data_IF_437660272375
#
_entry.id   IF_437660272375
#
_cell.length_a   1.000
_cell.length_b   1.000
_cell.length_c   1.000
_cell.angle_alpha   90.00
_cell.angle_beta   90.00
_cell.angle_gamma   90.00
#
_symmetry.space_group_name_H-M   'P 1'
#
loop_
_entity.id
_entity.type
_entity.pdbx_description
1 polymer ?
#
# COMPACT_ATOMS: atom_id res chain seq x y z
N UNK A 1 1.42 -12.75 -13.25
CA UNK A 1 2.94 -11.35 -13.40
C UNK A 1 2.92 -10.94 -11.62
N UNK A 2 4.02 -11.02 -11.66
CA UNK A 2 4.35 -10.45 -9.68
C UNK A 2 4.28 -8.70 -9.75
N UNK A 3 3.41 -8.40 -8.80
CA UNK A 3 3.59 -6.76 -8.95
C UNK A 3 4.52 -6.70 -7.69
N UNK A 4 5.96 -6.01 -7.33
CA UNK A 4 7.03 -6.22 -6.74
C UNK A 4 7.03 -4.67 -5.79
N UNK A 5 7.04 -4.66 -4.28
CA UNK A 5 6.42 -3.44 -3.69
C UNK A 5 8.06 -3.04 -3.86
N UNK A 6 8.92 -2.42 -4.26
CA UNK A 6 10.06 -1.95 -4.53
C UNK A 6 10.65 -1.37 -3.34
N UNK A 7 10.30 -0.57 -2.26
CA UNK A 7 10.33 0.38 -1.70
C UNK A 7 10.34 -0.31 -0.22
N UNK A 8 9.55 -1.27 0.35
CA UNK A 8 9.65 -2.36 1.15
C UNK A 8 11.07 -3.19 1.00
N UNK A 9 11.78 -3.35 -0.38
CA UNK A 9 13.08 -4.14 -0.44
C UNK A 9 13.87 -3.01 0.11
N UNK A 10 14.06 -1.94 -0.28
CA UNK A 10 14.79 -1.45 -0.33
C UNK A 10 15.20 -0.97 1.15
N UNK A 11 13.90 -0.40 2.13
CA UNK A 11 14.43 -0.22 2.96
C UNK A 11 14.10 -1.55 3.83
N UNK A 12 14.28 -2.61 4.27
CA UNK A 12 14.44 -4.04 4.56
C UNK A 12 15.84 -4.40 4.28
N UNK A 13 16.14 -4.18 2.62
CA UNK A 13 17.88 -4.49 2.75
C UNK A 13 18.44 -3.66 3.32
N UNK A 14 18.53 -2.09 3.64
CA UNK A 14 19.67 -1.16 4.43
C UNK A 14 19.43 -1.34 5.48
N UNK A 15 18.12 -1.87 6.66
CA UNK A 15 18.25 -2.20 7.96
C UNK A 15 18.80 -3.68 8.09
N UNK A 16 18.76 -4.55 7.16
CA UNK A 16 19.73 -6.03 7.25
C UNK A 16 21.10 -6.33 8.01
N UNK A 17 20.60 -6.94 8.95
CA UNK A 17 21.78 -7.00 9.51
C UNK A 17 23.10 -8.14 9.06
N UNK A 18 22.51 -8.27 7.79
CA UNK A 18 23.82 -9.25 7.38
C UNK A 18 24.43 -8.76 6.26
N UNK A 19 23.92 -7.31 5.97
CA UNK A 19 24.63 -6.60 5.16
C UNK A 19 26.10 -6.19 6.00
N UNK A 20 27.15 -6.41 5.29
CA UNK A 20 28.27 -5.37 5.67
C UNK A 20 29.15 -4.50 4.35
N UNK A 21 28.55 -4.26 3.32
CA UNK A 21 28.71 -3.59 2.68
C UNK A 21 27.72 -3.56 1.48
N UNK A 22 27.58 -2.25 0.58
CA UNK A 22 26.70 -2.03 -0.12
C UNK A 22 26.89 -3.19 -1.13
N UNK A 23 27.80 -4.00 -1.78
CA UNK A 23 27.46 -5.10 -2.53
C UNK A 23 26.74 -6.24 -1.74
N UNK A 24 26.76 -6.25 -0.55
CA UNK A 24 26.33 -7.38 0.35
C UNK A 24 24.68 -6.88 0.49
N UNK A 25 24.35 -5.53 0.90
CA UNK A 25 23.05 -5.04 0.16
C UNK A 25 21.79 -5.00 -0.69
N UNK A 26 22.90 -4.80 -2.00
CA UNK A 26 22.70 -5.33 -3.29
C UNK A 26 22.34 -6.57 -3.81
N UNK A 27 23.49 -7.44 -3.28
CA UNK A 27 22.74 -9.00 -3.27
C UNK A 27 21.48 -9.63 -2.54
N UNK A 28 21.53 -9.21 -1.45
CA UNK A 28 20.44 -8.84 -0.27
C UNK A 28 19.16 -8.64 -1.26
N UNK A 29 19.00 -7.42 -1.58
CA UNK A 29 17.86 -6.92 -2.57
C UNK A 29 17.23 -7.82 -3.79
N UNK A 30 18.38 -8.02 -4.35
CA UNK A 30 18.52 -9.23 -5.40
C UNK A 30 18.21 -10.61 -5.06
N UNK A 31 17.81 -10.64 -4.07
CA UNK A 31 18.12 -12.08 -3.47
C UNK A 31 16.39 -12.07 -3.05
N UNK A 32 15.85 -11.00 -2.93
CA UNK A 32 14.24 -10.99 -2.46
C UNK A 32 13.49 -11.19 -3.58
N UNK A 33 14.02 -11.03 -4.70
CA UNK A 33 13.15 -10.49 -5.65
C UNK A 33 13.46 -12.10 -6.22
N UNK A 34 14.79 -12.69 -6.18
CA UNK A 34 15.00 -13.72 -6.77
C UNK A 34 14.25 -15.28 -6.11
N UNK A 35 13.75 -15.14 -4.85
CA UNK A 35 13.29 -15.74 -3.83
C UNK A 35 11.95 -15.67 -4.03
N UNK A 36 11.27 -14.80 -4.41
CA UNK A 36 9.84 -14.09 -4.68
C UNK A 36 9.60 -14.83 -5.79
N UNK A 37 9.98 -14.63 -7.10
CA UNK A 37 10.08 -15.57 -8.51
C UNK A 37 9.92 -16.42 -8.53
N UNK A 38 10.89 -17.63 -7.30
CA UNK A 38 10.95 -18.71 -7.26
C UNK A 38 9.83 -19.33 -6.28
N UNK A 39 9.37 -18.69 -5.06
CA UNK A 39 8.62 -19.10 -4.41
C UNK A 39 6.81 -19.06 -4.60
N UNK A 40 6.64 -18.17 -5.25
CA UNK A 40 5.32 -17.85 -6.12
C UNK A 40 4.27 -18.94 -6.83
N UNK A 41 5.64 -19.17 -7.91
CA UNK A 41 4.99 -20.18 -9.04
C UNK A 41 6.08 -19.96 -9.97
N UNK A 42 7.00 -21.21 -10.40
CA UNK A 42 7.90 -21.30 -10.95
C UNK A 42 7.38 -20.80 -12.98
N UNK A 43 6.32 -21.19 -13.24
CA UNK A 43 6.11 -20.62 -14.24
C UNK A 43 5.95 -19.33 -14.42
N UNK A 44 5.76 -18.29 -13.36
CA UNK A 44 5.64 -16.70 -13.41
C UNK A 44 7.20 -16.52 -13.00
N UNK A 45 7.12 -15.58 -14.70
CA UNK A 45 8.98 -15.02 -15.09
C UNK A 45 8.45 -14.10 -15.35
N UNK A 46 7.58 -13.20 -15.40
CA UNK A 46 7.19 -11.73 -15.76
C UNK A 46 6.96 -11.22 -14.16
N UNK A 47 7.95 -10.57 -14.13
CA UNK A 47 7.77 -9.35 -12.84
C UNK A 47 8.23 -7.64 -13.23
N UNK A 48 7.03 -7.08 -12.16
CA UNK A 48 7.54 -5.48 -12.16
C UNK A 48 8.25 -5.12 -10.90
N UNK A 49 9.42 -4.38 -10.26
CA UNK A 49 9.49 -3.25 -9.76
C UNK A 49 8.95 -2.35 -9.31
N UNK A 50 8.18 -2.04 -8.19
CA UNK A 50 7.72 -0.39 -8.35
C UNK A 50 8.60 0.27 -6.92
N UNK A 51 8.95 1.35 -7.39
CA UNK A 51 9.54 2.18 -6.57
C UNK A 51 8.95 3.57 -6.35
N UNK A 52 8.54 4.72 -5.19
CA UNK A 52 8.02 5.68 -5.37
C UNK A 52 9.21 6.65 -5.74
N UNK A 53 8.33 7.77 -6.70
CA UNK A 53 9.27 8.46 -6.89
C UNK A 53 9.35 9.75 -6.10
N UNK A 54 9.77 11.28 -6.13
CA UNK A 54 9.98 12.38 -5.32
C UNK A 54 8.28 13.17 -5.05
N UNK A 55 7.67 12.86 -5.79
CA UNK A 55 6.51 13.63 -6.28
C UNK A 55 4.91 12.76 -5.52
N UNK A 56 4.14 13.55 -4.70
CA UNK A 56 3.37 12.49 -4.44
C UNK A 56 1.89 13.75 -3.98
N UNK A 57 0.76 13.23 -4.56
CA UNK A 57 -0.44 14.03 -4.56
C UNK A 57 -1.29 14.32 -3.53
N UNK A 58 -0.66 13.16 -2.41
CA UNK A 58 -1.48 13.41 -1.10
C UNK A 58 -1.24 14.76 -0.33
N UNK A 59 0.58 14.96 -0.27
CA UNK A 59 1.05 16.07 -0.04
C UNK A 59 0.26 17.35 -0.13
N UNK A 60 -0.34 17.39 -1.33
CA UNK A 60 -1.36 18.57 -1.61
C UNK A 60 -2.96 18.36 -1.00
N UNK A 61 -3.32 17.16 -1.09
CA UNK A 61 -4.84 17.04 -0.28
C UNK A 61 -4.70 16.81 0.90
N UNK A 62 -3.74 16.85 1.88
CA UNK A 62 -4.16 16.36 3.45
C UNK A 62 -4.03 18.19 3.48
N UNK A 63 -4.90 18.28 4.56
CA UNK A 63 -5.61 19.35 5.15
C UNK A 63 -5.40 19.00 6.98
N UNK A 64 -5.98 18.13 7.32
CA UNK A 64 -5.98 17.89 9.05
C UNK A 64 -4.17 18.15 9.57
N UNK A 65 -3.58 17.24 9.09
CA UNK A 65 -2.17 17.29 9.05
C UNK A 65 -1.83 16.95 8.20
N UNK A 66 -0.20 17.75 7.97
CA UNK A 66 0.82 16.99 6.87
C UNK A 66 0.77 15.77 6.45
N UNK A 67 1.00 15.16 5.16
CA UNK A 67 1.12 13.94 5.44
C UNK A 67 2.11 13.28 5.15
N UNK A 68 2.70 12.34 6.03
CA UNK A 68 3.92 11.54 6.33
C UNK A 68 5.24 12.96 6.96
N UNK A 69 4.16 14.04 7.68
CA UNK A 69 4.83 15.30 8.49
C UNK A 69 5.69 14.88 9.47
N UNK A 70 5.62 14.03 10.13
CA UNK A 70 5.66 13.11 11.15
C UNK A 70 7.28 12.35 11.10
N UNK A 71 7.47 11.99 9.88
CA UNK A 71 9.00 11.44 9.69
C UNK A 71 9.71 12.38 9.49
N UNK A 72 10.33 12.20 10.73
CA UNK A 72 11.69 13.08 11.26
C UNK A 72 12.60 12.38 11.26
N UNK A 73 13.16 11.26 10.96
CA UNK A 73 14.11 10.33 10.78
C UNK A 73 15.08 11.01 9.59
N UNK A 74 16.40 10.63 9.82
CA UNK A 74 16.91 10.82 8.63
C UNK A 74 17.12 9.95 8.13
N UNK A 75 17.24 10.37 6.90
CA UNK A 75 17.08 8.35 5.46
C UNK A 75 18.19 8.23 5.82
N UNK A 76 17.87 6.25 5.71
CA UNK A 76 19.23 5.89 5.66
C UNK A 76 20.15 5.43 4.77
N UNK A 77 21.27 5.53 4.95
CA UNK A 77 22.62 5.51 4.45
C UNK A 77 22.33 4.20 3.68
N UNK A 78 22.34 4.73 2.10
CA UNK A 78 22.73 3.31 1.29
C UNK A 78 21.01 3.35 0.32
N UNK A 79 20.37 4.38 0.81
CA UNK A 79 18.75 3.70 0.64
C UNK A 79 18.86 3.96 -0.83
N UNK A 80 19.52 5.35 -1.23
CA UNK A 80 18.98 5.75 -3.12
C UNK A 80 19.95 5.12 -3.63
N UNK A 81 21.19 4.06 -3.07
CA UNK A 81 21.72 3.60 -4.16
C UNK A 81 21.32 2.07 -4.31
N UNK A 82 20.34 1.36 -3.46
CA UNK A 82 19.82 0.02 -3.75
C UNK A 82 18.68 0.43 -4.01
N UNK A 83 17.65 1.48 -4.39
CA UNK A 83 16.72 2.29 -4.83
C UNK A 83 17.27 2.23 -6.68
N UNK A 84 18.49 3.29 -6.85
CA UNK A 84 19.04 2.92 -8.05
C UNK A 84 19.70 1.18 -8.55
N UNK A 85 20.06 0.69 -8.10
CA UNK A 85 20.03 -0.49 -8.29
C UNK A 85 19.16 -1.68 -8.85
N UNK A 86 17.73 -1.43 -7.65
CA UNK A 86 16.80 -1.87 -8.41
C UNK A 86 16.23 -1.58 -9.29
N UNK A 87 16.14 -0.19 -9.53
CA UNK A 87 15.67 0.81 -10.97
C UNK A 87 16.48 0.35 -12.26
N UNK A 88 17.85 -0.23 -12.13
CA UNK A 88 18.52 -1.14 -13.43
C UNK A 88 19.10 -1.87 -13.40
N UNK A 89 18.97 -2.86 -12.58
CA UNK A 89 18.79 -4.51 -12.50
C UNK A 89 17.55 -5.26 -12.93
N UNK A 90 16.75 -4.67 -12.39
CA UNK A 90 15.41 -5.24 -12.96
C UNK A 90 14.08 -4.78 -13.49
N UNK A 91 13.32 -5.37 -14.21
CA UNK A 91 12.41 -4.40 -14.95
C UNK A 91 11.82 -3.88 -13.73
N UNK A 92 11.42 -2.42 -13.69
CA UNK A 92 10.96 -1.23 -13.05
C UNK A 92 10.31 -0.15 -13.70
N UNK A 93 9.59 0.11 -12.41
CA UNK A 93 8.67 1.40 -12.76
C UNK A 93 8.98 2.41 -11.75
N UNK A 94 9.48 3.52 -12.02
CA UNK A 94 9.47 4.71 -10.99
C UNK A 94 8.22 5.36 -11.20
N UNK A 95 7.44 5.35 -9.82
CA UNK A 95 6.07 6.10 -10.08
C UNK A 95 6.43 7.91 -9.67
N UNK A 96 5.75 8.76 -10.38
CA UNK A 96 5.91 10.07 -10.23
C UNK A 96 4.42 10.60 -10.57
N UNK A 97 3.92 11.45 -8.97
CA UNK A 97 3.02 11.91 -8.95
C UNK A 97 2.11 11.48 -7.81
N UNK A 98 2.44 10.04 -7.74
CA UNK A 98 2.00 8.90 -6.49
C UNK A 98 3.11 7.98 -5.91
N UNK A 99 2.22 6.98 -5.34
CA UNK A 99 3.31 6.41 -4.57
C UNK A 99 3.60 5.12 -5.54
N UNK A 100 4.40 3.82 -5.04
CA UNK A 100 4.57 3.02 -5.63
C UNK A 100 3.37 2.43 -5.44
N UNK A 101 2.80 2.23 -4.51
CA UNK A 101 1.67 1.01 -4.02
C UNK A 101 0.39 1.50 -4.80
N UNK A 102 -0.24 2.73 -5.30
CA UNK A 102 -0.91 3.66 -6.51
C UNK A 102 -0.53 2.77 -7.49
N UNK A 103 0.31 2.48 -8.20
CA UNK A 103 1.07 2.29 -8.92
C UNK A 103 0.85 0.32 -9.51
N UNK A 104 1.34 0.06 -7.96
CA UNK A 104 0.57 -1.34 -7.64
C UNK A 104 -0.84 -1.96 -7.90
N UNK A 105 -1.44 -1.23 -7.46
CA UNK A 105 -2.86 -1.32 -7.42
C UNK A 105 -3.63 -1.14 -7.91
N UNK A 106 -3.13 -0.13 -9.41
CA UNK A 106 -3.66 0.40 -10.23
C UNK A 106 -3.15 -0.85 -11.66
N UNK A 107 -2.14 -1.57 -11.53
CA UNK A 107 -2.18 -2.57 -12.42
C UNK A 107 -2.40 -4.41 -12.16
N UNK A 108 -2.35 -4.16 -10.73
CA UNK A 108 -3.36 -5.51 -10.20
C UNK A 108 -4.57 -4.98 -9.97
N UNK A 109 -5.35 -4.29 -10.08
CA UNK A 109 -6.39 -3.63 -10.81
C UNK A 109 -6.86 -4.14 -12.44
N UNK A 110 -5.86 -3.58 -13.23
CA UNK A 110 -6.04 -3.93 -14.62
C UNK A 110 -5.82 -5.41 -14.77
N UNK A 111 -4.92 -6.29 -14.39
CA UNK A 111 -5.12 -7.56 -14.42
C UNK A 111 -6.09 -8.51 -13.91
N UNK A 112 -6.35 -8.12 -12.59
CA UNK A 112 -7.32 -8.93 -11.95
C UNK A 112 -6.26 -10.26 -11.81
N UNK A 113 -7.26 -11.22 -11.74
CA UNK A 113 -6.37 -12.84 -11.46
C UNK A 113 -5.11 -12.86 -12.11
N UNK A 114 -4.72 -12.54 -12.85
CA UNK A 114 -3.56 -13.03 -13.50
C UNK A 114 -2.03 -11.58 -13.27
N UNK A 115 -2.56 -11.32 -11.73
CA UNK A 115 -1.38 -10.28 -11.19
C UNK A 115 -1.30 -10.97 -9.36
N UNK A 116 0.04 -10.77 -9.03
CA UNK A 116 0.20 -10.77 -7.65
C UNK A 116 0.89 -9.97 -7.08
N UNK A 117 0.48 -8.90 -6.03
CA UNK A 117 0.71 -8.20 -5.32
C UNK A 117 1.79 -8.81 -4.25
N UNK A 118 2.95 -8.65 -4.45
CA UNK A 118 4.71 -9.11 -3.76
C UNK A 118 4.39 -8.06 -2.21
N UNK A 119 4.02 -7.98 -1.58
CA UNK A 119 4.42 -6.93 -0.48
C UNK A 119 4.36 -7.11 0.95
N UNK A 120 4.62 -6.91 2.19
CA UNK A 120 3.98 -7.45 3.44
C UNK A 120 3.72 -5.94 4.21
N UNK A 121 3.05 -5.17 3.10
CA UNK A 121 2.56 -3.70 3.68
C UNK A 121 1.15 -4.57 3.34
N UNK A 122 0.21 -4.68 4.78
CA UNK A 122 -1.32 -4.71 5.25
C UNK A 122 -1.98 -3.35 4.38
N UNK A 123 -1.97 -2.65 4.19
CA UNK A 123 -2.60 -1.33 3.14
C UNK A 123 -2.90 -2.16 2.34
N UNK A 124 -2.05 -2.96 1.50
CA UNK A 124 -2.73 -3.51 0.26
C UNK A 124 -3.68 -4.67 0.25
N UNK A 125 -4.39 -5.07 1.46
CA UNK A 125 -5.55 -5.57 1.81
C UNK A 125 -6.78 -5.14 1.07
N UNK A 126 -6.69 -3.69 1.14
CA UNK A 126 -7.71 -2.51 0.41
C UNK A 126 -7.74 -3.29 -1.12
N UNK A 127 -7.07 -4.06 -1.54
CA UNK A 127 -6.82 -4.24 -3.17
C UNK A 127 -7.03 -5.51 -3.46
N UNK A 128 -8.48 -6.34 -4.25
CA UNK A 128 -8.96 -7.23 -4.57
C UNK A 128 -8.01 -8.04 -5.34
N UNK A 129 -7.74 -9.44 -4.91
CA UNK A 129 -6.77 -9.85 -5.81
C UNK A 129 -5.90 -11.08 -5.09
N UNK A 130 -5.15 -12.09 -5.96
CA UNK A 130 -3.78 -12.54 -5.27
C UNK A 130 -2.63 -11.67 -4.52
N UNK A 131 -2.27 -12.03 -3.21
CA UNK A 131 -1.18 -11.52 -2.95
C UNK A 131 -0.35 -12.67 -2.05
N UNK A 132 0.78 -12.09 -2.06
CA UNK A 132 2.45 -12.86 -1.68
C UNK A 132 2.80 -12.37 -0.74
N UNK A 133 2.86 -12.47 0.57
CA UNK A 133 3.75 -12.36 1.87
C UNK A 133 5.37 -12.56 1.99
N UNK A 134 6.30 -12.19 1.18
CA UNK A 134 7.40 -12.97 0.85
C UNK A 134 8.44 -12.82 2.46
N UNK A 135 7.81 -12.30 3.56
CA UNK A 135 8.26 -12.85 4.97
C UNK A 135 7.95 -13.66 5.30
N UNK A 136 6.62 -13.80 5.33
CA UNK A 136 5.81 -15.38 6.00
C UNK A 136 5.81 -16.11 4.95
N UNK A 137 6.36 -16.12 3.41
CA UNK A 137 5.93 -17.14 2.79
C UNK A 137 4.42 -17.70 2.48
N UNK A 138 3.70 -16.40 2.42
CA UNK A 138 2.40 -17.25 2.07
C UNK A 138 1.64 -16.51 1.20
N UNK A 139 1.34 -17.29 0.08
CA UNK A 139 0.13 -16.43 -0.88
C UNK A 139 -1.08 -16.54 -0.20
N UNK A 140 -2.13 -15.20 -0.45
CA UNK A 140 -3.45 -15.97 -0.02
C UNK A 140 -4.26 -14.37 -0.73
N UNK A 141 -5.92 -14.67 -0.78
CA UNK A 141 -6.50 -14.27 -1.78
C UNK A 141 -7.31 -13.01 -0.96
N UNK A 142 -7.23 -11.75 -1.49
CA UNK A 142 -8.22 -11.11 -0.73
C UNK A 142 -9.97 -10.47 -1.63
N UNK A 143 -10.89 -10.75 -1.15
CA UNK A 143 -12.12 -11.08 -2.05
C UNK A 143 -12.01 -9.39 -2.04
N UNK A 144 -13.34 -8.68 -3.09
CA UNK A 144 -14.12 -7.57 -3.22
C UNK A 144 -14.33 -7.19 -1.71
N UNK A 145 -14.91 -7.97 -0.78
CA UNK A 145 -15.78 -7.96 0.22
C UNK A 145 -14.95 -7.70 1.17
N UNK A 146 -13.59 -8.52 1.39
CA UNK A 146 -12.64 -8.16 2.47
C UNK A 146 -12.01 -6.91 2.44
N UNK A 147 -11.75 -6.48 0.90
CA UNK A 147 -10.83 -5.67 0.16
C UNK A 147 -11.71 -3.87 0.78
N UNK A 148 -12.96 -4.33 0.65
CA UNK A 148 -13.47 -3.08 0.99
C UNK A 148 -14.01 -2.89 2.59
N UNK A 149 -14.13 -3.91 3.57
CA UNK A 149 -14.20 -3.40 4.71
C UNK A 149 -12.56 -3.27 5.28
N UNK A 150 -11.75 -3.82 4.58
CA UNK A 150 -10.58 -3.22 5.08
C UNK A 150 -9.78 -1.93 4.62
N UNK A 151 -10.32 -1.32 3.23
CA UNK A 151 -10.46 -0.07 3.69
C UNK A 151 -11.27 0.83 4.56
N UNK A 152 -12.50 1.06 4.74
CA UNK A 152 -13.66 1.50 5.47
C UNK A 152 -12.68 1.28 6.86
N UNK A 153 -12.24 0.23 7.24
CA UNK A 153 -11.80 0.29 8.70
C UNK A 153 -11.06 1.34 9.08
N UNK A 154 -9.52 1.20 8.09
CA UNK A 154 -8.45 2.47 7.75
C UNK A 154 -8.88 3.42 7.99
N UNK A 155 -10.21 3.59 7.16
CA UNK A 155 -10.55 5.12 7.50
C UNK A 155 -10.98 5.80 8.99
N UNK A 156 -11.66 4.76 9.69
CA UNK A 156 -11.80 4.74 11.17
C UNK A 156 -10.46 5.22 12.04
N UNK A 157 -9.40 3.73 11.36
CA UNK A 157 -8.02 3.68 12.11
C UNK A 157 -7.00 4.78 12.20
N UNK A 158 -7.36 5.44 10.94
CA UNK A 158 -6.10 6.07 10.69
C UNK A 158 -5.12 5.36 10.29
N UNK A 159 -3.79 6.30 9.92
CA UNK A 159 -2.68 5.64 9.94
C UNK A 159 -1.59 6.60 10.61
N UNK A 160 -0.74 6.07 11.64
CA UNK A 160 0.15 6.85 12.36
C UNK A 160 1.63 6.73 11.73
N UNK A 161 1.58 5.86 10.71
CA UNK A 161 3.30 5.95 10.06
C UNK A 161 2.96 7.49 8.96
N UNK A 162 1.87 7.53 8.25
CA UNK A 162 1.34 8.65 7.13
C UNK A 162 0.60 9.70 8.28
N UNK A 163 0.83 9.84 9.12
CA UNK A 163 0.13 11.11 10.17
C UNK A 163 -1.16 11.38 9.76
N UNK A 164 -2.40 10.02 9.57
CA UNK A 164 -3.32 10.49 8.97
C UNK A 164 -4.37 10.22 10.36
N UNK A 165 -5.09 10.74 11.04
CA UNK A 165 -5.73 10.84 11.97
C UNK A 165 -7.01 10.42 12.03
N UNK A 166 -7.48 8.84 12.58
CA UNK A 166 -8.36 7.95 12.97
C UNK A 166 -9.71 8.59 13.75
N UNK A 167 -10.63 8.09 13.78
CA UNK A 167 -11.49 8.20 14.53
C UNK A 167 -11.31 8.20 16.21
N UNK A 168 -11.15 9.23 17.21
CA UNK A 168 -10.94 9.22 18.93
C UNK A 168 -11.36 7.93 19.46
N UNK A 169 -10.49 6.63 19.84
CA UNK A 169 -10.66 5.70 20.75
C UNK A 169 -11.09 4.67 19.80
N UNK A 170 -11.03 4.63 18.19
CA UNK A 170 -11.43 3.45 17.82
C UNK A 170 -9.56 3.08 17.14
N UNK A 171 -9.63 1.61 17.40
CA UNK A 171 -8.28 1.02 16.88
C UNK A 171 -9.43 0.15 16.56
N UNK A 172 -8.42 -1.02 15.80
CA UNK A 172 -9.09 -2.09 14.66
C UNK A 172 -9.72 -2.86 15.26
N UNK A 173 -9.56 -3.58 15.87
CA UNK A 173 -11.49 -4.33 16.75
C UNK A 173 -12.17 -3.52 17.05
N UNK A 174 -12.33 -1.96 17.05
CA UNK A 174 -13.48 -1.72 17.37
C UNK A 174 -14.15 -0.98 15.95
N UNK A 175 -12.96 -0.49 15.25
CA UNK A 175 -13.58 -0.26 13.50
C UNK A 175 -14.32 -1.56 12.80
N UNK A 176 -13.75 -2.81 13.08
CA UNK A 176 -14.02 -3.67 12.35
C UNK A 176 -15.84 -4.50 13.25
N UNK A 177 -15.48 -3.72 14.16
CA UNK A 177 -17.08 -3.73 15.51
C UNK A 177 -18.25 -2.85 14.47
N UNK A 178 -17.67 -1.90 14.09
CA UNK A 178 -18.79 -0.78 13.73
C UNK A 178 -18.94 -0.80 12.53
N UNK A 179 -18.81 -1.29 11.55
CA UNK A 179 -18.91 -2.00 10.61
C UNK A 179 -19.08 -2.77 10.10
N UNK A 180 -19.19 -4.15 11.38
CA UNK A 180 -19.70 -5.27 11.44
C UNK A 180 -21.72 -5.28 10.83
N UNK A 181 -21.69 -5.82 10.01
CA UNK A 181 -23.08 -6.41 9.21
C UNK A 181 -23.65 -4.71 8.30
N UNK A 182 -22.89 -3.93 8.03
CA UNK A 182 -23.22 -3.18 7.25
C UNK A 182 -22.69 -3.62 5.78
N UNK A 183 -23.72 -3.86 4.60
CA UNK A 183 -23.90 -4.45 3.43
C UNK A 183 -23.82 -4.09 2.00
N UNK A 184 -23.84 -3.09 2.36
CA UNK A 184 -23.51 -1.38 1.50
C UNK A 184 -22.26 -0.72 1.88
N UNK A 185 -21.36 0.55 0.72
CA UNK A 185 -20.24 0.81 0.52
C UNK A 185 -20.87 2.14 1.61
N UNK A 186 -22.06 2.77 1.02
CA UNK A 186 -23.30 4.22 1.32
C UNK A 186 -23.10 4.00 3.19
N UNK A 187 -23.10 2.65 3.53
CA UNK A 187 -23.56 2.34 5.32
C UNK A 187 -22.23 2.27 5.57
N UNK A 188 -21.37 2.03 4.96
CA UNK A 188 -20.18 1.85 6.10
C UNK A 188 -19.61 3.10 5.94
N UNK A 189 -19.59 4.42 4.71
CA UNK A 189 -18.92 5.59 4.60
C UNK A 189 -19.84 6.42 5.55
N UNK A 190 -21.37 6.69 5.20
CA UNK A 190 -21.94 6.92 6.91
C UNK A 190 -21.81 6.75 7.73
N UNK A 191 -21.06 5.46 8.40
CA UNK A 191 -20.72 5.19 9.73
C UNK A 191 -19.29 5.72 10.14
N UNK A 192 -18.42 6.10 8.75
CA UNK A 192 -17.15 6.62 9.13
C UNK A 192 -17.18 8.17 9.26
N UNK A 193 -18.72 8.41 8.56
CA UNK A 193 -18.86 10.34 8.70
C UNK A 193 -19.03 10.23 10.09
N UNK A 194 -19.80 9.61 10.93
CA UNK A 194 -20.72 9.32 11.92
C UNK A 194 -19.56 9.57 13.19
N UNK A 195 -18.36 8.55 13.17
CA UNK A 195 -17.47 8.22 13.71
C UNK A 195 -16.41 9.07 13.71
N UNK A 196 -16.13 9.73 12.73
CA UNK A 196 -14.72 11.16 12.01
C UNK A 196 -15.24 12.18 12.72
N UNK A 197 -16.87 12.71 12.81
CA UNK A 197 -17.75 13.65 13.47
C UNK A 197 -17.57 14.68 11.93
N UNK A 198 -16.92 14.39 11.02
CA UNK A 198 -17.48 15.41 10.19
C UNK A 198 -16.99 14.86 8.50
N UNK A 199 -18.05 14.78 7.88
CA UNK A 199 -17.63 14.03 6.08
C UNK A 199 -15.99 15.17 5.56
N UNK A 200 -15.97 16.38 5.74
CA UNK A 200 -14.82 16.34 5.35
C UNK A 200 -13.82 15.66 6.05
N UNK A 201 -13.70 15.35 7.38
CA UNK A 201 -12.31 14.80 7.66
C UNK A 201 -12.74 12.74 7.05
N UNK A 202 -13.89 12.35 6.84
CA UNK A 202 -14.24 11.11 6.09
C UNK A 202 -13.97 11.04 4.61
N UNK A 203 -13.92 12.56 3.78
CA UNK A 203 -13.27 12.35 2.71
C UNK A 203 -11.76 12.38 2.51
N UNK A 204 -11.45 13.56 3.65
CA UNK A 204 -9.96 13.65 3.73
C UNK A 204 -9.06 12.05 4.01
N UNK A 205 -9.42 11.16 4.94
CA UNK A 205 -9.01 10.03 5.18
C UNK A 205 -9.35 9.19 4.18
N UNK A 206 -10.54 9.22 3.65
CA UNK A 206 -10.36 7.93 2.53
C UNK A 206 -9.65 8.39 1.04
N UNK A 207 -9.48 9.54 0.99
CA UNK A 207 -9.15 10.05 -0.75
C UNK A 207 -6.81 9.97 -0.31
N UNK A 208 -6.71 10.04 1.20
CA UNK A 208 -5.15 9.61 1.55
C UNK A 208 -5.07 8.62 1.77
N UNK A 209 -6.04 7.30 2.38
CA UNK A 209 -5.70 5.67 2.34
C UNK A 209 -5.80 5.13 1.11
N UNK A 210 -6.61 5.59 0.44
CA UNK A 210 -7.42 4.79 -1.29
C UNK A 210 -6.01 4.45 -2.13
N UNK A 211 -5.84 3.62 -1.92
CA UNK A 211 -5.08 3.44 -3.54
C UNK A 211 -6.04 3.29 -4.59
N UNK A 212 -4.94 3.83 -5.12
CA UNK A 212 -6.42 3.93 -7.18
C UNK A 212 -6.08 2.73 -7.61
N UNK A 213 -7.21 2.67 -8.24
CA UNK A 213 -7.22 1.34 -8.79
C UNK A 213 -7.32 1.79 -10.53
N UNK A 214 -7.30 3.29 -11.02
CA UNK A 214 -6.69 3.72 -12.22
C UNK A 214 -5.86 4.99 -12.57
N UNK A 215 -5.57 4.78 -13.26
CA UNK A 215 -4.62 6.27 -13.35
C UNK A 215 -5.19 7.63 -13.16
N UNK A 216 -4.59 8.74 -12.24
CA UNK A 216 -5.53 9.80 -11.60
C UNK A 216 -6.21 9.61 -10.78
N UNK A 217 -6.92 8.40 -10.46
CA UNK A 217 -8.35 7.90 -10.09
C UNK A 217 -8.26 8.78 -8.66
N UNK A 218 -9.02 9.64 -8.08
CA UNK A 218 -9.62 10.99 -6.75
C UNK A 218 -10.63 9.71 -6.39
N UNK A 219 -10.93 9.46 -5.23
CA UNK A 219 -11.76 8.48 -4.40
C UNK A 219 -13.15 9.78 -4.12
N UNK A 220 -14.11 8.73 -4.69
CA UNK A 220 -15.51 9.57 -4.37
C UNK A 220 -16.39 8.82 -3.24
N UNK A 221 -16.93 9.61 -2.35
CA UNK A 221 -18.18 8.78 -1.54
C UNK A 221 -18.99 7.90 -2.71
N UNK A 222 -19.34 6.73 -2.00
CA UNK A 222 -20.36 6.08 -2.83
C UNK A 222 -21.62 6.77 -2.86
N UNK A 223 -22.29 6.97 -3.92
CA UNK A 223 -23.69 7.23 -4.00
C UNK A 223 -24.09 6.26 -3.66
N UNK A 224 -25.64 6.11 -2.77
CA UNK A 224 -26.65 5.48 -2.66
C UNK A 224 -27.31 5.46 -4.03
N UNK A 225 -27.10 3.89 -4.34
CA UNK A 225 -28.11 3.51 -5.21
C UNK A 225 -29.45 3.77 -5.28
N UNK A 226 -30.63 4.65 -5.14
CA UNK A 226 -31.96 4.81 -4.89
C UNK A 226 -32.47 3.68 -6.06
#
# INVERSE_FOLDING_TARGET
MLLIDGDIICYRTVFSKEAESLDDMKRIADGYITNMVSDVDPEIKDYTVFISGKTNYRKDIAVTKEYKGNRTAEKPEHLDDIRAHLLTSHPSDLSEGEEADDRIAIEATARGNNAIICSIDKDFDQVPGWHYNFVKRIRYYVTQKEAILNFYCQMLVGDRIDNIVGAHGIGPKKALKALAGLDTEAKMYAKCVELLGSPERALENARLLWLRRTPNQVWQPPTELV
#
